data_IF_760581175980
#
_entry.id   IF_760581175980
#
_cell.length_a   1.000
_cell.length_b   1.000
_cell.length_c   1.000
_cell.angle_alpha   90.00
_cell.angle_beta   90.00
_cell.angle_gamma   90.00
#
_symmetry.space_group_name_H-M   'P 1'
#
loop_
_entity.id
_entity.type
_entity.pdbx_description
1 polymer ?
#
# COMPACT_ATOMS: atom_id res chain seq x y z
N UNK A 1 -14.92 5.25 -48.71
CA UNK A 1 -16.18 5.80 -48.83
C UNK A 1 -16.82 5.23 -47.66
N UNK A 2 -17.09 5.83 -46.60
CA UNK A 2 -18.12 5.64 -45.04
C UNK A 2 -17.34 4.60 -43.97
N UNK A 3 -16.95 4.71 -42.96
CA UNK A 3 -17.86 4.98 -41.89
C UNK A 3 -18.73 3.86 -41.46
N UNK A 4 -17.84 3.63 -40.00
CA UNK A 4 -18.20 3.49 -38.78
C UNK A 4 -17.11 3.36 -37.93
N UNK A 5 -17.11 4.25 -36.66
CA UNK A 5 -17.88 4.82 -35.91
C UNK A 5 -18.65 3.85 -34.96
N UNK A 6 -17.98 3.53 -34.28
CA UNK A 6 -18.66 2.90 -33.13
C UNK A 6 -17.77 3.32 -31.73
N UNK A 7 -17.80 4.22 -31.08
CA UNK A 7 -18.01 4.70 -29.74
C UNK A 7 -17.05 4.08 -28.57
N UNK A 8 -15.90 4.76 -28.66
CA UNK A 8 -15.27 4.38 -27.14
C UNK A 8 -15.53 5.54 -26.65
N UNK A 9 -16.47 5.89 -25.93
CA UNK A 9 -17.52 6.28 -25.06
C UNK A 9 -16.32 6.49 -23.88
N UNK A 10 -15.50 7.24 -23.85
CA UNK A 10 -15.04 8.09 -22.64
C UNK A 10 -15.58 7.73 -21.01
N UNK A 11 -15.19 6.78 -20.52
CA UNK A 11 -15.44 6.88 -18.71
C UNK A 11 -14.61 7.91 -18.25
N UNK A 12 -15.17 8.51 -18.36
CA UNK A 12 -14.20 9.89 -17.60
C UNK A 12 -15.66 9.33 -15.95
N UNK A 13 -14.87 8.38 -15.04
CA UNK A 13 -15.25 8.75 -13.91
C UNK A 13 -15.15 9.86 -12.89
N UNK A 14 -15.78 10.97 -13.52
CA UNK A 14 -16.23 11.99 -12.95
C UNK A 14 -17.63 11.35 -11.68
N UNK A 15 -16.38 11.48 -10.38
CA UNK A 15 -17.36 11.13 -9.38
C UNK A 15 -18.45 12.07 -9.30
N UNK A 16 -19.62 11.67 -9.26
CA UNK A 16 -20.67 12.91 -9.41
C UNK A 16 -20.43 13.09 -8.07
N UNK A 17 -20.54 14.11 -7.31
CA UNK A 17 -20.45 14.90 -6.46
C UNK A 17 -22.17 14.73 -6.02
N UNK A 18 -22.54 14.60 -5.15
CA UNK A 18 -23.74 14.21 -4.81
C UNK A 18 -24.60 15.44 -4.36
N UNK A 19 -24.59 16.70 -5.43
CA UNK A 19 -25.31 17.79 -4.91
C UNK A 19 -26.93 17.90 -5.22
N UNK A 20 -27.20 16.97 -4.00
CA UNK A 20 -28.46 17.14 -3.62
C UNK A 20 -28.68 18.30 -2.42
N UNK A 21 -29.30 19.65 -3.82
CA UNK A 21 -29.59 20.87 -2.46
C UNK A 21 -29.07 22.24 -2.98
N UNK A 22 -28.89 22.41 -4.33
CA UNK A 22 -29.12 23.95 -4.71
C UNK A 22 -29.79 25.25 -3.85
N UNK A 23 -29.25 25.29 -3.26
CA UNK A 23 -29.10 26.93 -2.89
C UNK A 23 -27.91 27.71 -3.72
N UNK A 24 -27.76 28.61 -4.52
CA UNK A 24 -26.91 29.51 -5.32
C UNK A 24 -25.88 30.51 -4.81
N UNK A 25 -25.57 30.20 -3.56
CA UNK A 25 -24.73 30.95 -2.97
C UNK A 25 -23.32 30.08 -1.93
N UNK A 26 -22.13 29.65 -2.75
CA UNK A 26 -21.37 29.39 -1.51
C UNK A 26 -20.90 30.41 -0.17
N UNK A 27 -21.61 30.02 1.27
CA UNK A 27 -21.69 30.98 2.28
C UNK A 27 -20.27 31.44 2.06
N UNK A 28 -20.09 32.92 2.24
CA UNK A 28 -18.84 33.55 2.82
C UNK A 28 -18.30 32.88 4.27
N UNK A 29 -16.52 32.50 3.56
CA UNK A 29 -15.97 32.40 4.53
C UNK A 29 -15.19 33.26 5.38
N UNK A 30 -15.50 33.27 6.60
CA UNK A 30 -14.78 34.20 7.77
C UNK A 30 -14.02 33.97 8.58
N UNK A 31 -12.98 34.23 9.54
CA UNK A 31 -11.64 33.79 10.49
C UNK A 31 -12.63 32.94 11.16
N UNK A 32 -14.07 33.14 11.56
CA UNK A 32 -14.84 32.11 12.82
C UNK A 32 -14.78 31.08 11.99
N UNK A 33 -15.13 30.67 10.40
CA UNK A 33 -15.42 29.40 10.19
C UNK A 33 -14.64 28.68 9.14
N UNK A 34 -13.80 29.53 9.06
CA UNK A 34 -12.08 28.89 8.38
C UNK A 34 -11.94 27.85 8.55
N UNK A 35 -11.52 27.52 9.85
CA UNK A 35 -11.24 25.82 10.37
C UNK A 35 -12.16 24.61 9.62
N UNK A 36 -13.20 25.22 10.06
CA UNK A 36 -14.30 23.89 9.95
C UNK A 36 -14.36 23.84 8.49
N UNK A 37 -14.17 25.52 7.26
CA UNK A 37 -14.39 24.91 5.85
C UNK A 37 -13.04 24.59 5.19
N UNK A 38 -11.51 24.55 5.99
CA UNK A 38 -10.62 24.05 5.35
C UNK A 38 -10.47 22.48 5.94
N UNK A 39 -11.17 21.95 7.08
CA UNK A 39 -11.00 20.62 7.47
C UNK A 39 -11.95 20.02 6.71
N UNK A 40 -13.60 20.39 5.81
CA UNK A 40 -13.93 19.72 5.26
C UNK A 40 -13.38 19.59 3.82
N UNK A 41 -12.29 20.48 3.16
CA UNK A 41 -11.38 20.25 2.04
C UNK A 41 -10.80 19.33 2.47
N UNK A 42 -9.75 19.53 3.46
CA UNK A 42 -9.21 18.11 3.72
C UNK A 42 -9.61 16.62 4.25
N UNK A 43 -10.84 16.41 4.77
CA UNK A 43 -11.82 15.41 4.81
C UNK A 43 -12.19 14.96 3.51
N UNK A 44 -12.73 15.44 2.20
CA UNK A 44 -12.79 15.29 1.49
C UNK A 44 -11.74 14.73 1.03
N UNK A 45 -10.45 15.03 0.25
CA UNK A 45 -9.36 14.51 0.03
C UNK A 45 -8.72 13.46 1.18
N UNK A 46 -8.77 12.88 2.08
CA UNK A 46 -8.76 11.71 2.66
C UNK A 46 -8.86 10.51 2.00
N UNK A 47 -9.90 10.60 1.17
CA UNK A 47 -9.92 9.19 0.45
C UNK A 47 -9.22 8.91 -0.72
N UNK A 48 -8.57 10.52 -0.90
CA UNK A 48 -7.82 10.25 -2.32
C UNK A 48 -6.40 10.34 -1.65
N UNK A 49 -5.72 10.40 -1.02
CA UNK A 49 -4.57 9.96 0.08
C UNK A 49 -4.39 8.69 0.44
N UNK A 50 -5.61 7.89 0.83
CA UNK A 50 -5.79 6.55 1.34
C UNK A 50 -5.74 5.73 -0.07
N UNK A 51 -6.10 6.20 -0.90
CA UNK A 51 -6.17 5.51 -2.38
C UNK A 51 -4.30 5.49 -2.56
N UNK A 52 -3.44 6.32 -2.49
CA UNK A 52 -2.05 6.65 -2.81
C UNK A 52 -1.18 4.69 -2.42
N UNK A 53 -2.37 4.15 -1.85
CA UNK A 53 -1.39 2.84 -1.89
C UNK A 53 -0.10 2.85 -0.24
N UNK A 54 1.10 1.67 -0.86
CA UNK A 54 1.94 1.79 0.24
C UNK A 54 2.84 2.65 -0.32
N UNK A 55 4.08 2.79 0.68
CA UNK A 55 5.36 3.52 0.56
C UNK A 55 6.36 2.88 0.06
N UNK A 56 6.66 3.79 -1.51
CA UNK A 56 8.09 3.73 -1.93
C UNK A 56 9.33 3.66 -1.25
N UNK A 57 9.94 2.13 -1.67
CA UNK A 57 10.94 1.97 -0.70
C UNK A 57 12.52 1.87 -1.68
N UNK A 58 11.74 2.41 -3.14
CA UNK A 58 13.19 2.11 -3.85
C UNK A 58 12.90 3.88 -4.88
N UNK A 59 13.97 4.08 -5.21
CA UNK A 59 13.88 5.22 -6.52
C UNK A 59 12.76 5.39 -7.57
N UNK A 60 12.51 4.13 -7.74
CA UNK A 60 11.60 3.83 -9.01
C UNK A 60 9.78 4.39 -8.77
N UNK A 61 9.81 3.55 -7.07
CA UNK A 61 8.41 3.73 -6.26
C UNK A 61 8.04 5.29 -5.53
N UNK A 62 9.40 5.57 -4.74
CA UNK A 62 9.53 7.02 -3.93
C UNK A 62 8.87 8.11 -5.62
N UNK A 63 9.39 7.89 -6.37
CA UNK A 63 8.98 8.49 -8.08
C UNK A 63 7.51 9.21 -8.03
N UNK A 64 6.96 7.42 -7.82
CA UNK A 64 5.26 6.89 -7.84
C UNK A 64 4.72 7.42 -6.81
N UNK A 65 4.94 7.50 -5.69
CA UNK A 65 4.44 7.58 -4.45
C UNK A 65 3.99 9.24 -4.21
N UNK A 66 5.32 10.23 -4.47
CA UNK A 66 5.11 11.87 -4.58
C UNK A 66 4.88 12.26 -5.84
N UNK A 67 4.30 11.61 -6.81
CA UNK A 67 3.65 12.33 -8.09
C UNK A 67 2.57 11.92 -7.77
N UNK A 68 1.93 10.92 -7.50
CA UNK A 68 0.40 10.68 -6.67
C UNK A 68 0.27 12.02 -5.94
N UNK A 69 1.27 12.07 -4.70
CA UNK A 69 0.79 12.69 -3.60
C UNK A 69 1.05 14.26 -3.97
N UNK A 70 1.84 15.06 -4.97
CA UNK A 70 1.92 16.12 -5.17
C UNK A 70 0.15 16.55 -6.20
N UNK A 71 -0.24 15.56 -6.81
CA UNK A 71 -1.46 16.10 -7.27
C UNK A 71 -2.72 16.19 -6.68
N UNK A 72 -2.75 14.93 -5.23
CA UNK A 72 -3.69 14.94 -4.50
C UNK A 72 -3.47 16.43 -3.34
N UNK A 73 -2.40 17.00 -3.34
CA UNK A 73 -2.09 18.33 -2.77
C UNK A 73 -2.50 18.63 -2.99
N UNK A 74 -1.97 19.28 -4.52
CA UNK A 74 -2.54 20.35 -5.34
C UNK A 74 -4.41 20.15 -5.40
N UNK A 75 -4.77 19.39 -5.59
CA UNK A 75 -6.19 19.30 -5.26
C UNK A 75 -6.53 20.06 -4.13
N UNK A 76 -6.48 19.58 -3.11
CA UNK A 76 -6.19 20.30 -1.77
C UNK A 76 -6.70 22.13 -2.05
N UNK A 77 -5.47 21.93 -2.54
CA UNK A 77 -4.86 23.39 -2.99
C UNK A 77 -6.02 24.24 -3.48
N UNK A 78 -6.26 23.83 -4.70
CA UNK A 78 -7.59 24.32 -5.73
C UNK A 78 -8.71 24.02 -4.39
N UNK A 79 -8.94 23.71 -3.82
CA UNK A 79 -10.03 23.42 -2.89
C UNK A 79 -10.52 24.58 -2.48
N UNK A 80 -9.04 24.78 -1.75
CA UNK A 80 -9.14 26.56 -0.88
C UNK A 80 -9.01 27.45 -1.74
N UNK A 81 -8.79 27.17 -2.79
CA UNK A 81 -9.14 28.56 -3.52
C UNK A 81 -10.70 28.91 -4.46
N UNK A 82 -11.42 27.48 -4.24
CA UNK A 82 -12.80 27.60 -4.55
C UNK A 82 -13.55 27.95 -3.29
N UNK A 83 -12.51 28.47 -2.24
CA UNK A 83 -13.94 28.87 -1.14
C UNK A 83 -14.20 30.24 -0.87
N UNK A 84 -15.25 30.88 -0.92
CA UNK A 84 -15.95 32.28 -1.06
C UNK A 84 -14.93 33.39 0.26
N UNK A 85 -13.64 33.03 0.41
CA UNK A 85 -13.05 33.81 1.43
C UNK A 85 -13.67 35.29 1.59
N UNK A 86 -13.69 36.15 2.64
CA UNK A 86 -13.28 37.25 3.00
C UNK A 86 -11.73 37.79 2.60
N UNK A 87 -11.23 38.79 3.08
CA UNK A 87 -10.44 39.47 2.85
C UNK A 87 -9.38 38.86 4.30
N UNK A 88 -10.26 39.10 5.30
CA UNK A 88 -9.30 38.54 6.29
C UNK A 88 -9.15 37.17 6.55
N UNK A 89 -9.82 35.89 6.10
CA UNK A 89 -9.58 34.71 6.30
C UNK A 89 -8.66 34.45 5.15
N UNK A 90 -8.59 34.95 3.65
CA UNK A 90 -7.80 35.23 2.92
C UNK A 90 -5.85 35.57 3.28
N UNK A 91 -5.93 36.35 4.55
CA UNK A 91 -4.48 37.02 4.92
C UNK A 91 -4.52 36.11 6.01
N UNK A 92 -5.14 34.71 6.56
CA UNK A 92 -4.91 33.89 7.81
C UNK A 92 -5.01 32.96 6.96
N UNK A 93 -5.21 32.18 5.53
CA UNK A 93 -5.26 30.97 5.24
C UNK A 93 -3.64 30.83 4.69
N UNK A 94 -3.25 31.99 4.01
CA UNK A 94 -2.21 32.19 3.30
C UNK A 94 -0.72 31.60 3.50
N UNK A 95 -0.47 31.68 4.88
CA UNK A 95 0.91 31.30 5.09
C UNK A 95 0.14 29.75 5.32
N UNK A 96 -0.92 29.04 5.58
CA UNK A 96 -1.30 27.24 5.13
C UNK A 96 -0.39 26.99 3.78
N UNK A 97 -0.90 27.72 2.83
CA UNK A 97 -1.26 27.29 1.34
C UNK A 97 0.17 27.85 0.82
N UNK A 98 1.09 28.53 1.39
CA UNK A 98 2.02 29.27 0.68
C UNK A 98 3.29 28.02 1.38
N UNK A 99 3.18 27.19 2.22
CA UNK A 99 3.52 26.11 3.26
C UNK A 99 3.48 24.99 2.00
N UNK A 100 2.23 24.79 1.58
CA UNK A 100 1.66 23.29 1.25
C UNK A 100 2.38 23.47 -0.61
N UNK A 101 2.08 24.68 -0.95
CA UNK A 101 2.76 24.86 -2.17
C UNK A 101 4.26 24.73 -2.20
N UNK A 102 4.65 24.79 -1.21
CA UNK A 102 6.50 24.52 -1.03
C UNK A 102 6.69 23.04 -0.90
N UNK A 103 5.60 22.11 -0.05
CA UNK A 103 5.66 20.74 0.28
C UNK A 103 5.14 20.30 -1.33
N UNK A 104 5.02 20.98 -1.75
CA UNK A 104 4.24 20.11 -3.47
C UNK A 104 5.23 20.26 -4.41
N UNK A 105 6.21 21.31 -4.12
CA UNK A 105 7.60 22.04 -4.43
C UNK A 105 8.60 20.64 -4.26
N UNK A 106 8.55 20.49 -3.05
CA UNK A 106 9.12 19.27 -2.90
C UNK A 106 9.31 17.86 -3.45
N UNK A 107 7.96 17.96 -3.26
CA UNK A 107 7.08 16.08 -4.10
C UNK A 107 7.95 16.32 -5.52
N UNK A 108 7.16 17.16 -6.20
CA UNK A 108 8.11 17.33 -7.55
C UNK A 108 9.98 16.95 -7.63
N UNK A 109 10.56 17.62 -6.68
CA UNK A 109 11.97 17.82 -6.70
C UNK A 109 12.48 16.59 -6.52
N UNK A 110 11.40 15.50 -5.36
CA UNK A 110 11.75 13.83 -5.08
C UNK A 110 11.44 13.42 -6.16
N UNK A 111 10.48 13.41 -6.81
CA UNK A 111 10.33 12.63 -7.96
C UNK A 111 11.25 12.89 -8.98
N UNK A 112 11.93 14.13 -9.22
CA UNK A 112 12.84 14.35 -10.03
C UNK A 112 14.16 13.50 -10.18
N UNK A 113 14.55 14.21 -8.74
CA UNK A 113 15.48 13.30 -7.97
C UNK A 113 15.74 11.60 -8.10
N UNK A 114 14.54 11.01 -7.68
CA UNK A 114 14.51 9.49 -7.56
C UNK A 114 14.68 9.31 -8.78
N UNK A 115 13.70 9.32 -10.16
CA UNK A 115 13.99 9.32 -11.20
C UNK A 115 15.28 9.23 -12.02
N UNK A 116 16.21 10.32 -11.71
CA UNK A 116 17.52 10.72 -11.68
C UNK A 116 18.45 9.21 -11.06
N UNK A 117 17.67 8.69 -10.52
CA UNK A 117 18.89 8.07 -9.10
C UNK A 117 20.11 8.75 -8.55
N UNK A 118 19.76 10.04 -8.01
CA UNK A 118 19.84 10.96 -7.18
C UNK A 118 19.83 11.07 -5.73
N UNK A 119 20.31 9.85 -4.83
CA UNK A 119 20.17 10.15 -3.68
C UNK A 119 20.33 11.37 -2.69
N UNK A 120 21.41 11.65 -3.11
CA UNK A 120 21.62 13.15 -2.46
C UNK A 120 20.89 14.11 -2.70
N UNK A 121 20.15 14.31 -3.71
CA UNK A 121 19.04 15.23 -4.05
C UNK A 121 17.93 14.46 -3.45
N UNK A 122 17.89 13.51 -3.44
CA UNK A 122 16.34 12.61 -2.76
C UNK A 122 16.36 13.21 -0.98
N UNK A 123 17.65 12.97 -0.58
CA UNK A 123 17.47 13.58 0.78
C UNK A 123 18.00 15.07 1.40
N UNK A 124 18.14 15.53 0.49
CA UNK A 124 17.51 17.29 0.26
C UNK A 124 16.46 17.13 0.34
N UNK A 125 15.97 16.69 -0.62
CA UNK A 125 14.49 17.43 -1.28
C UNK A 125 13.34 16.70 0.35
N UNK A 126 13.77 15.76 0.58
CA UNK A 126 13.11 15.42 2.03
C UNK A 126 12.76 16.50 3.42
N UNK A 127 14.71 16.97 3.38
CA UNK A 127 14.41 17.74 4.57
C UNK A 127 13.79 19.53 4.60
N UNK A 128 13.85 20.04 2.80
CA UNK A 128 13.29 20.81 2.66
C UNK A 128 11.66 20.79 2.71
N UNK A 129 11.19 19.71 2.43
CA UNK A 129 9.93 19.23 2.53
C UNK A 129 8.74 19.07 4.20
N UNK A 130 10.32 18.44 5.23
CA UNK A 130 10.25 18.64 6.23
C UNK A 130 9.85 19.77 6.88
N UNK A 131 10.79 21.09 6.70
CA UNK A 131 10.83 22.24 6.99
C UNK A 131 9.25 22.84 6.37
N UNK A 132 8.98 22.76 5.61
CA UNK A 132 7.55 23.12 5.13
C UNK A 132 5.99 22.76 5.20
N UNK A 133 6.20 21.37 6.19
CA UNK A 133 4.99 20.44 6.98
C UNK A 133 5.02 21.58 8.28
N UNK A 134 6.73 21.34 8.71
CA UNK A 134 6.56 22.26 9.74
C UNK A 134 5.89 23.54 10.19
N UNK A 135 6.18 24.37 8.82
CA UNK A 135 5.41 25.51 8.85
C UNK A 135 3.73 25.38 8.08
N UNK A 136 3.38 24.39 7.66
CA UNK A 136 2.47 24.02 7.37
C UNK A 136 1.19 24.08 8.79
N UNK A 137 1.83 22.99 9.52
CA UNK A 137 1.21 22.59 10.94
C UNK A 137 1.02 23.72 11.70
N UNK A 138 1.98 24.36 12.05
CA UNK A 138 1.89 25.85 13.04
C UNK A 138 1.23 26.99 12.29
N UNK A 139 0.45 26.98 11.06
CA UNK A 139 -0.58 27.48 10.57
C UNK A 139 -1.80 26.88 10.66
N UNK A 140 -1.94 25.81 10.94
CA UNK A 140 -3.00 25.09 10.66
C UNK A 140 -3.20 24.98 12.28
N UNK A 141 -2.41 25.03 13.17
CA UNK A 141 -2.52 24.92 14.84
C UNK A 141 -3.42 26.58 14.98
N UNK A 142 -2.77 27.79 14.37
CA UNK A 142 -3.34 28.94 14.39
C UNK A 142 -4.41 29.40 14.06
N UNK A 143 -5.28 28.47 13.23
CA UNK A 143 -6.25 28.59 12.61
C UNK A 143 -7.34 27.71 13.18
N UNK A 144 -6.95 26.71 13.68
CA UNK A 144 -7.62 25.80 14.46
C UNK A 144 -7.88 24.54 13.90
N UNK A 145 -7.25 24.09 12.74
CA UNK A 145 -7.83 22.75 12.05
C UNK A 145 -7.86 21.81 12.68
N UNK A 146 -8.85 20.55 12.69
CA UNK A 146 -8.58 19.64 13.09
C UNK A 146 -8.64 18.43 12.68
N UNK A 147 -8.58 18.90 11.28
CA UNK A 147 -8.32 17.79 10.53
C UNK A 147 -6.76 17.78 9.33
N UNK A 148 -7.35 19.16 8.91
CA UNK A 148 -5.70 19.82 8.25
C UNK A 148 -4.80 19.96 8.57
N UNK A 149 -3.41 19.56 8.43
CA UNK A 149 -2.35 19.42 9.15
C UNK A 149 -1.76 18.85 10.39
N UNK A 150 -3.21 17.65 10.48
CA UNK A 150 -2.92 17.06 11.96
C UNK A 150 -2.80 15.38 10.96
N UNK A 151 -1.75 14.50 11.82
CA UNK A 151 -1.66 13.49 12.12
C UNK A 151 -3.08 12.34 11.79
N UNK A 152 -3.16 11.64 10.91
CA UNK A 152 -4.05 11.06 10.20
C UNK A 152 -3.91 9.59 11.58
N UNK A 153 -5.18 9.45 12.11
CA UNK A 153 -6.06 8.69 13.05
C UNK A 153 -6.27 7.66 12.29
N UNK A 154 -5.51 6.31 11.79
CA UNK A 154 -6.13 5.01 11.28
C UNK A 154 -6.96 4.48 12.22
N UNK A 155 -8.04 4.17 12.60
CA UNK A 155 -8.64 3.23 12.58
C UNK A 155 -8.78 1.75 12.27
N UNK A 156 -8.83 0.76 12.55
CA UNK A 156 -8.43 -0.68 11.56
C UNK A 156 -9.99 -1.19 11.83
N UNK A 157 -10.54 -1.31 11.00
CA UNK A 157 -11.48 -1.59 9.95
C UNK A 157 -11.46 -3.16 9.30
N UNK A 158 -12.36 -3.79 9.59
CA UNK A 158 -12.79 -5.38 9.03
C UNK A 158 -12.78 -5.15 7.04
N UNK A 159 -12.05 -5.49 6.57
CA UNK A 159 -11.92 -5.40 5.01
C UNK A 159 -13.30 -5.84 4.17
N UNK A 160 -13.79 -6.66 4.97
CA UNK A 160 -14.37 -7.25 4.66
C UNK A 160 -14.95 -8.51 3.68
N UNK A 161 -13.59 -8.90 3.52
CA UNK A 161 -13.51 -9.74 2.59
C UNK A 161 -12.94 -11.49 3.19
N UNK A 162 -13.74 -12.71 2.93
CA UNK A 162 -13.55 -13.95 3.91
C UNK A 162 -13.32 -14.98 2.28
N UNK A 163 -12.84 -15.95 2.90
CA UNK A 163 -12.07 -16.90 1.52
C UNK A 163 -13.59 -16.99 1.22
N UNK A 164 -13.71 -18.10 0.07
CA UNK A 164 -15.18 -18.61 -0.39
C UNK A 164 -14.95 -19.83 0.99
N UNK A 165 -16.56 -20.18 1.53
CA UNK A 165 -17.02 -21.02 2.46
C UNK A 165 -16.30 -22.39 1.71
N UNK A 166 -16.56 -22.48 0.06
CA UNK A 166 -16.67 -24.15 -0.05
C UNK A 166 -14.97 -24.48 -0.56
N UNK A 167 -14.05 -23.25 -0.10
CA UNK A 167 -12.54 -23.77 -0.40
C UNK A 167 -11.82 -24.53 0.36
N UNK A 168 -11.33 -25.50 -0.10
CA UNK A 168 -10.67 -26.55 1.14
C UNK A 168 -9.12 -25.74 0.89
N UNK A 169 -8.69 -25.73 2.24
CA UNK A 169 -7.11 -25.12 2.25
C UNK A 169 -6.46 -25.71 3.83
N UNK A 170 -5.75 -25.77 4.28
CA UNK A 170 -5.32 -26.11 5.27
C UNK A 170 -5.10 -25.21 6.56
N UNK A 171 -6.23 -25.22 7.95
CA UNK A 171 -6.45 -25.06 9.01
C UNK A 171 -4.85 -24.50 9.62
N UNK A 172 -4.48 -23.48 10.20
CA UNK A 172 -3.72 -23.05 10.84
C UNK A 172 -3.65 -23.69 11.89
N UNK A 173 -2.73 -23.97 12.86
CA UNK A 173 -2.51 -24.50 14.51
C UNK A 173 -2.56 -22.86 15.07
N UNK A 174 -2.24 -22.27 15.14
CA UNK A 174 -2.47 -20.96 15.85
C UNK A 174 -3.02 -20.15 15.17
N UNK A 175 -3.89 -19.08 15.62
CA UNK A 175 -4.59 -17.68 15.00
C UNK A 175 -3.38 -16.68 14.80
N UNK A 176 -3.73 -15.33 14.37
CA UNK A 176 -2.75 -14.48 13.91
C UNK A 176 -2.84 -13.86 15.03
N UNK A 177 -3.47 -13.32 15.52
CA UNK A 177 -2.97 -12.89 17.20
C UNK A 177 -1.90 -13.60 17.68
N UNK A 178 -2.17 -14.68 17.99
CA UNK A 178 -0.66 -15.62 18.10
C UNK A 178 0.34 -15.83 17.81
N UNK A 179 0.88 -15.38 16.37
CA UNK A 179 1.05 -15.16 15.17
C UNK A 179 2.48 -14.02 15.25
N UNK A 180 1.17 -12.65 15.41
CA UNK A 180 1.22 -11.89 15.75
C UNK A 180 2.60 -11.23 16.93
N UNK A 181 1.55 -11.57 17.91
CA UNK A 181 2.16 -11.07 19.08
C UNK A 181 3.69 -12.01 19.38
N UNK A 182 3.39 -13.14 18.81
CA UNK A 182 4.89 -13.78 18.67
C UNK A 182 5.87 -13.37 18.24
N UNK A 183 5.94 -12.86 17.15
CA UNK A 183 6.72 -12.15 16.05
C UNK A 183 7.01 -10.50 16.86
N UNK A 184 6.45 -9.87 17.57
CA UNK A 184 6.15 -8.55 17.96
C UNK A 184 7.21 -8.94 19.23
N UNK A 185 6.36 -9.93 20.48
CA UNK A 185 7.65 -10.60 21.51
C UNK A 185 9.29 -10.60 20.82
N UNK A 186 9.54 -11.29 20.11
CA UNK A 186 10.44 -11.91 19.65
C UNK A 186 11.76 -10.73 19.06
N UNK A 187 10.90 -9.52 18.44
CA UNK A 187 11.76 -8.31 18.44
C UNK A 187 11.93 -7.39 19.23
N UNK A 188 11.20 -7.49 20.23
CA UNK A 188 10.84 -6.78 21.48
C UNK A 188 12.28 -6.84 22.36
N UNK A 189 12.50 -8.46 22.31
CA UNK A 189 13.31 -9.38 23.23
C UNK A 189 14.85 -9.35 22.33
N UNK A 190 15.03 -8.32 21.47
CA UNK A 190 16.00 -9.02 20.21
C UNK A 190 16.98 -10.01 20.32
N UNK A 191 15.50 -11.43 20.50
CA UNK A 191 16.45 -12.69 20.10
C UNK A 191 15.96 -12.93 18.64
N UNK A 192 16.95 -12.79 17.94
CA UNK A 192 17.84 -13.22 16.55
C UNK A 192 17.08 -14.52 16.16
N UNK A 193 17.32 -15.27 17.17
CA UNK A 193 16.72 -16.98 16.90
C UNK A 193 15.33 -17.40 16.75
N UNK A 194 14.46 -16.69 18.09
CA UNK A 194 13.19 -16.36 17.73
C UNK A 194 12.70 -15.73 16.93
N UNK A 195 13.63 -14.57 16.27
CA UNK A 195 12.64 -13.76 15.46
C UNK A 195 12.72 -14.43 13.62
N UNK A 196 13.84 -15.27 14.05
CA UNK A 196 14.10 -16.38 12.66
C UNK A 196 13.06 -17.51 12.91
N UNK A 197 12.79 -18.29 14.11
CA UNK A 197 11.51 -19.01 14.65
C UNK A 197 9.97 -18.29 13.91
N UNK A 198 9.92 -17.46 14.54
CA UNK A 198 8.81 -16.47 13.73
C UNK A 198 8.69 -16.44 12.10
N UNK A 199 9.43 -16.50 11.22
CA UNK A 199 9.39 -16.31 9.59
C UNK A 199 9.12 -17.56 9.14
N UNK A 200 8.67 -17.48 7.80
CA UNK A 200 7.84 -18.45 7.26
C UNK A 200 9.13 -18.77 6.44
N UNK A 201 9.66 -20.24 6.46
CA UNK A 201 10.46 -21.03 6.27
C UNK A 201 11.28 -20.57 4.74
N UNK A 202 10.39 -20.30 3.96
CA UNK A 202 10.67 -19.76 2.70
C UNK A 202 11.14 -17.88 2.56
N UNK A 203 10.70 -17.49 3.75
CA UNK A 203 11.23 -15.96 3.57
C UNK A 203 12.81 -15.56 4.17
N UNK A 204 13.51 -16.68 4.08
CA UNK A 204 14.88 -16.66 4.47
C UNK A 204 15.30 -16.29 5.86
N UNK A 205 16.47 -16.12 6.75
CA UNK A 205 16.96 -16.38 8.00
C UNK A 205 17.95 -14.51 7.72
N UNK A 206 17.43 -13.91 8.90
CA UNK A 206 18.15 -12.47 8.80
C UNK A 206 19.23 -12.78 9.60
N UNK A 207 20.14 -11.89 9.54
CA UNK A 207 21.45 -12.34 9.94
C UNK A 207 21.51 -10.99 11.36
N UNK A 208 22.09 -11.56 12.23
CA UNK A 208 22.16 -10.77 13.83
C UNK A 208 21.88 -9.22 13.52
N UNK A 209 22.89 -8.53 12.47
CA UNK A 209 22.73 -7.10 12.64
C UNK A 209 21.17 -6.82 11.70
N UNK A 210 20.73 -7.17 11.14
CA UNK A 210 19.44 -6.82 10.39
C UNK A 210 18.73 -7.29 11.74
N UNK A 211 18.28 -8.63 12.65
CA UNK A 211 17.61 -8.92 13.51
C UNK A 211 18.21 -7.32 14.65
N UNK A 212 19.14 -6.84 14.96
CA UNK A 212 19.13 -5.50 16.09
C UNK A 212 18.80 -4.41 15.68
N UNK A 213 19.17 -4.32 14.08
CA UNK A 213 18.36 -3.32 13.17
C UNK A 213 16.59 -3.08 13.49
N UNK A 214 16.41 -4.10 13.09
CA UNK A 214 14.85 -4.49 13.13
C UNK A 214 14.46 -4.02 14.59
N UNK A 215 15.00 -5.02 15.92
CA UNK A 215 14.65 -4.96 17.13
C UNK A 215 14.51 -3.16 18.15
N UNK A 216 15.48 -2.56 17.16
CA UNK A 216 15.87 -1.14 17.01
C UNK A 216 14.69 -0.31 16.91
N UNK A 217 14.64 -0.61 15.25
CA UNK A 217 13.11 0.44 14.70
C UNK A 217 11.75 -0.28 15.49
N UNK A 218 12.02 -1.19 15.87
CA UNK A 218 10.20 -1.47 15.98
C UNK A 218 10.32 -2.08 17.60
N UNK A 219 11.11 -1.12 18.12
CA UNK A 219 11.35 -1.31 20.00
C UNK A 219 9.82 -1.06 21.08
N UNK A 220 8.94 -0.18 20.00
CA UNK A 220 7.82 0.44 20.33
C UNK A 220 6.61 0.22 19.55
N UNK A 221 6.86 -0.90 18.68
CA UNK A 221 5.72 -1.49 18.18
C UNK A 221 4.79 -1.89 19.11
N UNK A 222 3.53 -2.18 18.47
CA UNK A 222 2.07 -2.15 18.93
C UNK A 222 1.04 -2.88 17.80
N UNK A 223 0.54 -3.71 18.08
CA UNK A 223 -0.38 -4.66 17.27
C UNK A 223 -2.04 -3.62 17.32
N UNK A 224 -2.28 -2.97 16.03
CA UNK A 224 -3.55 -2.10 16.45
C UNK A 224 -5.26 -2.76 15.89
N UNK A 225 -4.53 -3.82 15.42
CA UNK A 225 -5.42 -5.25 14.93
C UNK A 225 -4.82 -6.38 14.09
N UNK A 226 -6.02 -6.87 13.92
CA UNK A 226 -5.54 -8.18 12.87
C UNK A 226 -6.64 -8.79 12.08
N UNK A 227 -6.52 -9.79 11.29
CA UNK A 227 -7.74 -9.83 10.07
C UNK A 227 -6.97 -11.48 9.60
N UNK A 228 -7.74 -12.08 9.18
CA UNK A 228 -7.94 -13.83 8.87
C UNK A 228 -8.08 -14.01 7.53
N UNK A 229 -7.81 -14.98 6.88
CA UNK A 229 -8.48 -14.93 5.33
C UNK A 229 -7.72 -16.35 5.28
N UNK A 230 -8.02 -17.62 6.19
CA UNK A 230 -7.63 -18.64 6.09
C UNK A 230 -5.95 -19.17 6.25
N UNK A 231 -4.89 -19.71 5.47
CA UNK A 231 -3.92 -19.86 5.55
C UNK A 231 -3.37 -19.07 5.43
N UNK A 232 -3.58 -17.78 5.22
CA UNK A 232 -3.00 -16.48 5.58
C UNK A 232 -3.67 -15.49 6.25
N UNK A 233 -2.98 -14.40 7.48
CA UNK A 233 -3.41 -13.12 8.21
C UNK A 233 -2.65 -12.01 8.10
N UNK A 234 -3.20 -11.04 8.64
CA UNK A 234 -1.99 -9.95 8.35
C UNK A 234 -2.93 -8.92 9.79
N UNK A 235 -1.96 -8.33 10.63
CA UNK A 235 -2.05 -7.18 11.96
C UNK A 235 -1.29 -5.93 11.46
N UNK A 236 -1.81 -5.37 11.55
CA UNK A 236 -1.28 -3.53 11.52
C UNK A 236 -0.42 -3.25 12.87
N UNK A 237 0.79 -3.36 12.14
CA UNK A 237 1.93 -3.09 13.60
C UNK A 237 1.95 -1.64 13.22
N UNK A 238 2.07 -0.82 14.41
CA UNK A 238 2.53 0.46 14.41
C UNK A 238 3.53 0.61 15.22
N UNK A 239 4.93 1.59 14.81
CA UNK A 239 5.71 1.63 15.44
C UNK A 239 6.30 2.96 15.05
N UNK A 240 6.53 3.85 16.53
CA UNK A 240 6.95 5.22 16.21
C UNK A 240 6.18 5.87 15.08
N UNK A 241 4.66 6.17 14.91
CA UNK A 241 3.61 6.60 14.21
C UNK A 241 3.90 5.92 12.90
N UNK A 242 4.59 4.98 12.35
CA UNK A 242 4.16 4.69 11.51
C UNK A 242 3.47 3.27 10.93
N UNK A 243 2.64 2.83 10.53
CA UNK A 243 2.08 1.49 10.27
C UNK A 243 2.65 0.91 9.18
N UNK A 244 2.90 -0.35 9.66
CA UNK A 244 3.97 -1.30 9.56
C UNK A 244 2.46 -2.63 9.21
N UNK A 245 1.67 -2.88 7.53
CA UNK A 245 0.79 -3.88 7.24
C UNK A 245 1.81 -4.75 7.12
N UNK A 246 1.57 -6.33 8.57
CA UNK A 246 2.36 -6.92 8.42
C UNK A 246 1.58 -8.44 7.98
N UNK A 247 2.00 -9.31 6.62
CA UNK A 247 1.35 -10.56 6.89
C UNK A 247 2.07 -11.93 6.98
N UNK A 248 1.09 -12.92 7.70
CA UNK A 248 1.70 -14.22 8.48
C UNK A 248 1.18 -14.83 7.36
N UNK A 249 1.42 -16.13 6.65
CA UNK A 249 1.46 -17.40 5.88
C UNK A 249 1.54 -18.37 6.96
N UNK A 250 0.68 -19.48 6.30
CA UNK A 250 1.15 -21.11 7.25
C UNK A 250 1.70 -21.37 6.46
N UNK A 251 2.84 -22.02 7.27
CA UNK A 251 4.11 -22.72 6.65
C UNK A 251 3.79 -24.36 6.63
N UNK A 252 4.74 -25.23 6.57
CA UNK A 252 4.45 -26.70 6.22
C UNK A 252 4.32 -27.21 7.74
N UNK A 253 4.83 -26.51 8.80
CA UNK A 253 4.07 -26.91 10.03
C UNK A 253 2.86 -27.02 10.14
N UNK A 254 2.07 -26.29 9.38
CA UNK A 254 1.24 -25.69 9.63
C UNK A 254 0.91 -24.26 10.97
N UNK A 255 2.33 -23.66 10.91
CA UNK A 255 1.96 -22.63 11.76
C UNK A 255 2.09 -21.20 11.13
N UNK A 256 0.73 -20.37 11.38
CA UNK A 256 1.15 -18.92 10.48
C UNK A 256 2.64 -18.22 11.04
N UNK A 257 3.21 -17.62 9.93
CA UNK A 257 4.45 -17.12 10.02
C UNK A 257 4.82 -16.20 9.46
N UNK A 258 5.74 -15.28 9.84
CA UNK A 258 5.93 -13.58 9.28
C UNK A 258 6.37 -13.95 7.71
N UNK A 259 5.56 -13.77 6.63
CA UNK A 259 5.96 -13.22 5.47
C UNK A 259 6.70 -12.22 4.88
N UNK A 260 5.92 -11.21 5.23
CA UNK A 260 6.27 -9.88 4.72
C UNK A 260 5.76 -8.64 5.40
N UNK A 261 6.44 -7.33 5.22
CA UNK A 261 6.13 -6.28 5.64
C UNK A 261 5.67 -4.96 4.23
N UNK A 262 4.73 -4.29 4.67
CA UNK A 262 4.66 -2.95 3.86
C UNK A 262 4.52 -1.73 4.66
N UNK A 263 4.98 -0.82 4.22
CA UNK A 263 4.49 0.47 4.75
C UNK A 263 3.76 1.25 4.14
N UNK A 264 2.74 1.53 5.00
CA UNK A 264 1.49 1.86 4.46
C UNK A 264 0.72 3.07 5.59
N UNK A 265 1.53 4.53 5.40
CA UNK A 265 0.74 5.49 5.99
C UNK A 265 -0.58 5.76 6.67
N UNK A 266 -1.52 5.21 5.87
CA UNK A 266 -2.52 5.58 6.22
C UNK A 266 -3.23 4.19 7.34
N UNK A 267 -2.68 2.91 6.99
CA UNK A 267 -2.87 1.86 7.86
C UNK A 267 -3.51 0.81 6.26
N UNK A 268 -2.94 -0.39 6.69
CA UNK A 268 -2.75 -1.43 5.49
C UNK A 268 -4.65 -2.50 5.77
N UNK A 269 -4.77 -2.30 6.99
CA UNK A 269 -6.40 -3.00 7.25
C UNK A 269 -7.65 -2.62 6.27
N UNK A 270 -7.16 -1.53 5.87
CA UNK A 270 -8.66 -0.39 5.82
C UNK A 270 -8.84 -1.72 4.49
N UNK A 271 -10.56 -1.58 3.77
CA UNK A 271 -10.74 -2.14 2.53
C UNK A 271 -10.06 -1.83 1.39
N UNK A 272 -10.11 -2.20 0.55
CA UNK A 272 -8.89 -2.45 -0.57
C UNK A 272 -9.72 -0.95 -1.39
N UNK A 273 -8.96 -0.34 -2.42
CA UNK A 273 -9.68 1.17 -3.11
C UNK A 273 -10.41 0.38 -4.67
N UNK A 274 -11.82 1.30 -4.63
CA UNK A 274 -12.37 0.71 -5.00
C UNK A 274 -11.98 0.59 -6.93
N UNK A 275 -12.08 -0.04 -7.69
CA UNK A 275 -11.91 -0.37 -8.79
C UNK A 275 -10.47 -1.15 -9.38
N UNK A 276 -9.93 -1.72 -7.68
CA UNK A 276 -8.34 -2.25 -8.07
C UNK A 276 -8.71 -3.52 -8.99
N UNK A 277 -7.40 -3.54 -9.61
CA UNK A 277 -6.84 -4.16 -10.08
C UNK A 277 -6.03 -5.40 -9.75
N UNK A 278 -6.08 -6.15 -9.27
CA UNK A 278 -5.42 -7.12 -7.61
C UNK A 278 -5.47 -8.61 -8.72
N UNK A 279 -6.78 -8.43 -8.86
CA UNK A 279 -7.27 -10.33 -9.76
C UNK A 279 -6.96 -10.23 -11.12
N UNK A 280 -6.55 -9.02 -11.47
CA UNK A 280 -6.58 -9.02 -12.90
C UNK A 280 -5.09 -9.16 -12.96
N UNK A 281 -4.16 -8.51 -12.29
CA UNK A 281 -2.84 -8.30 -11.94
C UNK A 281 -2.01 -10.26 -11.89
N UNK A 282 -2.82 -10.90 -11.07
CA UNK A 282 -2.86 -12.51 -10.40
C UNK A 282 -3.02 -12.87 -11.87
N UNK A 283 -4.33 -13.06 -12.57
CA UNK A 283 -4.52 -13.34 -13.71
C UNK A 283 -3.50 -13.49 -15.08
N UNK A 284 -3.15 -12.07 -15.25
CA UNK A 284 -1.59 -11.89 -16.19
C UNK A 284 -0.62 -12.44 -15.56
N UNK A 285 -0.09 -12.34 -14.60
CA UNK A 285 1.13 -13.34 -13.60
C UNK A 285 1.26 -14.51 -14.18
N UNK A 286 0.14 -15.35 -14.49
CA UNK A 286 -0.53 -16.52 -14.13
C UNK A 286 -0.29 -16.90 -15.64
N UNK A 287 -1.07 -16.24 -16.73
CA UNK A 287 -0.87 -16.11 -18.33
C UNK A 287 0.20 -15.99 -18.58
N UNK A 288 1.18 -14.88 -18.02
CA UNK A 288 2.31 -15.01 -18.64
C UNK A 288 3.40 -15.98 -18.16
N UNK A 289 2.96 -16.93 -16.57
CA UNK A 289 4.25 -17.85 -16.51
C UNK A 289 3.51 -18.92 -17.58
N UNK A 290 2.23 -19.56 -17.52
CA UNK A 290 1.59 -20.34 -18.61
C UNK A 290 2.29 -20.39 -19.49
N UNK A 291 2.35 -19.18 -20.92
CA UNK A 291 2.72 -18.76 -22.13
C UNK A 291 4.59 -18.63 -22.02
N UNK A 292 5.13 -18.71 -20.87
CA UNK A 292 6.47 -18.16 -20.35
C UNK A 292 6.75 -17.27 -21.32
N UNK A 293 6.41 -15.92 -21.01
CA UNK A 293 6.49 -14.64 -21.86
C UNK A 293 6.59 -13.87 -20.54
N UNK A 294 8.34 -13.60 -20.24
CA UNK A 294 9.12 -12.52 -19.31
C UNK A 294 8.65 -11.52 -19.17
N UNK A 295 8.37 -10.76 -20.59
CA UNK A 295 7.86 -9.55 -20.46
C UNK A 295 6.55 -9.49 -20.38
N UNK A 296 5.28 -9.80 -20.55
CA UNK A 296 4.39 -9.77 -19.86
C UNK A 296 4.55 -9.85 -18.38
N UNK A 297 5.26 -10.42 -17.57
CA UNK A 297 5.22 -10.85 -16.47
C UNK A 297 5.67 -9.95 -15.57
N UNK A 298 6.93 -9.46 -16.25
CA UNK A 298 7.58 -8.08 -15.67
C UNK A 298 6.68 -6.82 -15.72
N UNK A 299 5.33 -6.40 -16.83
CA UNK A 299 4.71 -5.65 -16.13
C UNK A 299 3.54 -5.75 -15.46
N UNK A 300 3.44 -7.45 -14.47
CA UNK A 300 2.74 -7.44 -13.03
C UNK A 300 3.78 -6.87 -12.04
N UNK A 301 5.03 -6.95 -11.59
CA UNK A 301 6.01 -6.50 -10.91
C UNK A 301 5.76 -4.89 -10.46
N UNK A 302 6.17 -4.40 -9.54
CA UNK A 302 6.55 -3.32 -8.96
C UNK A 302 7.50 -2.35 -9.43
N UNK A 303 8.23 -2.89 -10.35
CA UNK A 303 9.44 -2.15 -11.03
C UNK A 303 10.68 -3.19 -10.89
N UNK A 304 11.99 -2.85 -11.70
CA UNK A 304 12.88 -3.73 -11.91
C UNK A 304 13.71 -4.08 -10.84
N UNK A 305 13.47 -3.25 -9.84
CA UNK A 305 14.50 -3.87 -8.36
C UNK A 305 13.57 -4.94 -7.92
N UNK A 306 12.20 -5.33 -8.04
CA UNK A 306 11.68 -6.71 -7.63
C UNK A 306 12.81 -7.95 -7.99
N UNK A 307 12.76 -8.67 -6.85
CA UNK A 307 13.23 -10.13 -6.68
C UNK A 307 13.19 -10.79 -7.65
N UNK A 308 11.78 -10.61 -8.08
CA UNK A 308 11.15 -11.87 -9.24
C UNK A 308 11.80 -11.10 -10.97
N UNK A 309 12.51 -9.76 -11.01
CA UNK A 309 12.55 -9.45 -12.04
C UNK A 309 12.95 -10.42 -13.12
N UNK A 310 12.67 -10.17 -14.04
CA UNK A 310 13.07 -11.23 -15.27
C UNK A 310 14.23 -10.64 -16.39
N UNK A 311 15.42 -10.31 -16.50
CA UNK A 311 16.44 -9.48 -17.74
C UNK A 311 16.46 -10.56 -18.70
N UNK A 312 16.24 -11.94 -18.90
CA UNK A 312 16.01 -12.32 -20.41
C UNK A 312 14.97 -12.90 -20.30
N UNK A 313 14.04 -12.83 -21.67
CA UNK A 313 12.93 -14.32 -21.74
C UNK A 313 13.46 -15.68 -21.18
N UNK A 314 12.12 -15.78 -20.55
CA UNK A 314 11.59 -17.25 -20.24
C UNK A 314 12.54 -17.69 -19.23
N UNK A 315 13.33 -17.09 -17.94
CA UNK A 315 13.73 -17.04 -16.79
C UNK A 315 12.96 -17.93 -15.73
N UNK A 316 11.57 -18.02 -15.95
CA UNK A 316 10.83 -18.31 -14.92
C UNK A 316 10.86 -19.84 -13.95
N UNK A 317 12.30 -20.57 -14.54
CA UNK A 317 12.89 -21.34 -13.72
C UNK A 317 13.71 -21.31 -12.73
N UNK A 318 14.34 -19.60 -12.17
CA UNK A 318 15.07 -18.90 -11.78
C UNK A 318 15.40 -17.73 -11.14
N UNK A 319 13.89 -17.14 -11.57
CA UNK A 319 13.54 -15.80 -10.65
C UNK A 319 13.19 -15.97 -9.21
N UNK A 320 13.34 -16.72 -8.68
CA UNK A 320 13.72 -16.67 -7.31
C UNK A 320 14.55 -17.75 -6.82
N UNK A 321 15.00 -17.80 -5.95
CA UNK A 321 16.33 -18.12 -4.94
C UNK A 321 16.08 -19.49 -4.09
N UNK A 322 14.36 -19.13 -4.01
CA UNK A 322 13.65 -20.32 -3.12
C UNK A 322 13.74 -21.99 -3.73
N UNK A 323 13.65 -22.41 -3.12
CA UNK A 323 13.51 -23.94 -3.27
C UNK A 323 12.54 -24.51 -3.74
N UNK A 324 11.03 -23.80 -3.39
CA UNK A 324 9.75 -23.89 -4.11
C UNK A 324 9.44 -23.30 -5.46
N UNK A 325 10.53 -22.65 -5.96
CA UNK A 325 10.73 -21.49 -7.56
C UNK A 325 9.61 -23.03 -8.43
N UNK A 326 10.86 -23.56 -8.76
CA UNK A 326 10.52 -24.71 -9.89
C UNK A 326 9.13 -25.43 -9.64
N UNK A 327 9.26 -26.14 -8.58
CA UNK A 327 7.54 -26.41 -8.61
C UNK A 327 6.49 -25.62 -8.20
N UNK A 328 6.10 -24.50 -8.12
CA UNK A 328 5.35 -23.70 -7.96
C UNK A 328 5.64 -22.74 -9.89
N UNK A 329 6.20 -22.80 -10.53
CA UNK A 329 6.24 -22.76 -12.04
C UNK A 329 5.66 -23.95 -12.42
N UNK A 330 6.07 -24.69 -12.21
CA UNK A 330 5.36 -26.35 -12.75
C UNK A 330 4.06 -26.12 -12.47
N UNK A 331 3.42 -25.84 -11.61
CA UNK A 331 1.78 -26.32 -11.08
C UNK A 331 1.74 -25.01 -11.87
N UNK A 332 2.04 -24.15 -12.06
CA UNK A 332 1.08 -23.02 -12.81
C UNK A 332 0.94 -23.27 -14.54
N UNK A 333 2.05 -24.10 -14.83
CA UNK A 333 2.07 -24.08 -16.51
C UNK A 333 1.14 -25.42 -16.47
N UNK A 334 1.46 -26.80 -15.69
CA UNK A 334 0.50 -27.74 -15.63
C UNK A 334 -1.15 -27.77 -15.35
N UNK A 335 -0.62 -26.59 -14.57
CA UNK A 335 -2.31 -26.84 -14.23
C UNK A 335 -3.59 -25.46 -14.56
N UNK A 336 -4.70 -26.39 -14.75
CA UNK A 336 -5.94 -25.40 -15.53
C UNK A 336 -6.80 -24.76 -14.53
N UNK A 337 -6.12 -25.02 -13.48
CA UNK A 337 -7.46 -24.18 -12.20
C UNK A 337 -7.10 -22.32 -12.13
N UNK A 338 -7.78 -21.54 -11.45
CA UNK A 338 -7.86 -20.50 -11.45
C UNK A 338 -7.51 -20.09 -9.73
N UNK A 339 -5.94 -18.99 -9.88
CA UNK A 339 -6.00 -18.40 -8.40
C UNK A 339 -7.44 -17.70 -8.10
N UNK A 340 -7.78 -17.82 -6.52
CA UNK A 340 -9.08 -17.94 -5.71
C UNK A 340 -8.74 -17.05 -4.64
N UNK A 341 -9.63 -15.60 -4.85
CA UNK A 341 -9.49 -14.69 -3.51
C UNK A 341 -9.51 -15.10 -2.48
N UNK A 342 -8.58 -14.93 -1.46
CA UNK A 342 -8.40 -15.44 0.03
C UNK A 342 -9.10 -14.06 0.90
N UNK A 343 -8.26 -12.89 0.70
CA UNK A 343 -8.47 -11.63 1.13
C UNK A 343 -7.89 -10.27 0.55
N UNK A 344 -8.76 -9.37 0.41
CA UNK A 344 -7.74 -7.95 -0.02
C UNK A 344 -8.41 -6.88 0.82
N UNK A 345 -7.16 -6.13 1.05
CA UNK A 345 -7.32 -5.13 1.74
C UNK A 345 -6.27 -3.76 0.96
N UNK A 346 -6.30 -2.54 1.62
CA UNK A 346 -5.77 -1.44 1.37
C UNK A 346 -4.59 -1.73 0.96
N UNK A 347 -3.75 -2.55 1.35
CA UNK A 347 -2.25 -2.71 1.10
C UNK A 347 -1.90 -4.04 0.58
N UNK A 348 -2.57 -5.50 0.74
CA UNK A 348 -2.34 -6.45 -0.17
C UNK A 348 -3.54 -7.38 -0.46
N UNK A 349 -2.81 -7.89 -1.66
CA UNK A 349 -4.29 -8.94 -1.95
C UNK A 349 -3.57 -10.58 -1.64
N UNK A 350 -4.42 -11.16 -1.95
CA UNK A 350 -4.04 -12.60 -1.07
C UNK A 350 -4.48 -13.63 -2.28
N UNK A 351 -3.92 -14.73 -3.10
CA UNK A 351 -5.12 -15.52 -3.71
C UNK A 351 -4.27 -17.11 -2.98
N UNK A 352 -5.62 -17.93 -3.32
CA UNK A 352 -5.39 -19.41 -3.30
C UNK A 352 -5.17 -20.04 -4.87
N UNK A 353 -4.23 -20.95 -4.86
CA UNK A 353 -4.02 -21.87 -5.92
C UNK A 353 -3.07 -23.18 -5.29
N UNK A 354 -3.91 -23.97 -6.05
CA UNK A 354 -4.18 -25.64 -5.77
C UNK A 354 -2.65 -26.30 -6.75
N UNK A 355 -1.82 -26.56 -5.90
CA UNK A 355 -0.70 -27.36 -6.68
C UNK A 355 -0.71 -28.91 -6.29
N UNK A 356 0.65 -29.43 -7.02
CA UNK A 356 0.57 -30.91 -6.98
C UNK A 356 1.19 -31.47 -5.57
N UNK A 357 2.13 -30.84 -4.56
CA UNK A 357 3.01 -31.21 -3.92
C UNK A 357 2.52 -29.88 -2.74
N UNK A 358 2.27 -29.11 -3.02
CA UNK A 358 1.82 -28.05 -1.98
C UNK A 358 0.55 -27.23 -2.56
N UNK A 359 0.34 -26.36 -1.86
CA UNK A 359 -0.56 -25.57 -1.96
C UNK A 359 -0.02 -24.10 -2.01
N UNK A 360 -0.29 -23.08 -2.63
CA UNK A 360 0.40 -21.86 -2.98
C UNK A 360 -0.80 -20.55 -2.24
N UNK A 361 -0.18 -19.89 -1.78
CA UNK A 361 -0.89 -18.22 -1.63
C UNK A 361 0.32 -17.59 -2.51
N UNK A 362 -0.14 -16.81 -3.18
CA UNK A 362 -0.10 -15.79 -4.02
C UNK A 362 -0.27 -14.24 -3.81
N UNK A 363 0.37 -13.63 -3.48
CA UNK A 363 0.52 -11.99 -2.93
C UNK A 363 0.39 -11.10 -3.70
N UNK A 364 -0.14 -9.76 -3.19
CA UNK A 364 0.38 -8.43 -4.81
C UNK A 364 0.31 -7.54 -3.76
N UNK A 365 0.64 -6.53 -4.14
CA UNK A 365 0.98 -5.09 -2.99
C UNK A 365 0.56 -4.71 -3.55
N UNK A 366 -0.28 -2.78 -3.40
CA UNK A 366 -0.70 -2.36 -3.88
C UNK A 366 0.47 -1.22 -3.73
N UNK A 367 0.64 -0.34 -5.08
CA UNK A 367 1.55 0.05 -5.88
C UNK A 367 1.59 1.63 -5.29
N UNK A 368 2.80 2.10 -4.66
CA UNK A 368 2.82 3.58 -3.77
C UNK A 368 1.85 4.51 -5.31
N UNK A 369 1.59 5.35 -4.80
CA UNK A 369 1.08 6.90 -5.48
C UNK A 369 0.03 6.51 -6.47
N UNK A 370 -0.36 5.03 -6.60
CA UNK A 370 -1.08 4.68 -8.33
C UNK A 370 -2.58 3.88 -7.30
N UNK A 371 -3.88 4.52 -6.60
CA UNK A 371 -5.17 4.59 -6.95
C UNK A 371 -5.21 3.19 -6.69
N UNK A 372 -5.64 2.20 -7.73
CA UNK A 372 -6.30 0.46 -7.81
C UNK A 372 -5.45 -0.02 -8.09
N UNK A 373 -3.45 0.11 -7.74
CA UNK A 373 -3.42 -0.74 -8.79
C UNK A 373 -2.12 -1.55 -7.67
N UNK A 374 -2.32 -3.07 -7.95
CA UNK A 374 -1.81 -3.97 -6.77
C UNK A 374 -0.78 -5.00 -7.80
N UNK A 375 0.44 -5.32 -7.36
CA UNK A 375 1.89 -5.93 -8.29
C UNK A 375 1.91 -7.12 -7.75
N UNK A 376 1.91 -8.02 -8.53
CA UNK A 376 3.07 -9.17 -7.67
C UNK A 376 3.87 -9.28 -7.02
N UNK A 377 3.78 -9.96 -5.90
CA UNK A 377 4.51 -9.41 -4.73
C UNK A 377 5.65 -10.52 -4.31
N UNK A 378 4.73 -11.66 -4.32
CA UNK A 378 5.36 -13.14 -4.18
C UNK A 378 4.77 -14.72 -4.35
N UNK A 379 4.74 -15.46 -4.24
CA UNK A 379 4.15 -16.86 -3.80
C UNK A 379 4.53 -17.59 -2.51
N UNK A 380 4.12 -18.06 -1.88
CA UNK A 380 4.49 -19.08 -0.91
C UNK A 380 3.72 -20.03 -0.37
N UNK A 381 4.93 -21.89 -0.51
CA UNK A 381 3.87 -23.17 -0.27
C UNK A 381 3.60 -22.83 0.96
N UNK A 382 2.39 -23.49 0.75
CA UNK A 382 1.42 -24.01 2.21
C UNK A 382 1.02 -25.31 2.42
N UNK A 383 0.85 -25.88 3.22
CA UNK A 383 0.84 -27.40 3.28
C UNK A 383 -0.91 -27.46 2.52
N UNK A 384 -1.15 -29.14 2.15
CA UNK A 384 -2.55 -29.82 1.63
C UNK A 384 -3.09 -29.86 2.96
N UNK A 385 -4.45 -29.86 2.45
CA UNK A 385 -5.89 -29.91 3.64
C UNK A 385 -5.72 -31.24 4.14
#
# INVERSE_FOLDING_TARGET
MKKLAVLLAVSLSAFAVVACGRSNSNPEVTPDNLAASMDKVCTDANADFESLGTRGLTNPQLALEFAGTAEVRQAVIDGFNELNLNDEAKQEIAPYIKASEQIITQDKAIVKAASDDDTEAVNKAFEEQQKAFDQRDEAAKKIGTEVCGQPVKTEVEPTGTEPPSDLAYAEPKNTIEEAADGYIAAIKAGDCAKINENRHSDAGEMDEKTCQQVSTGMANATIQGTESYGPVGQAEVVAAGTNYPTFFVEDQDHVLRYGGDAVNDNGGLRPAPEGNDSQDTVDAAFAAIRDNDGAAFNKTLPDESSGFWLKDEGEFDSFSDSKYNKPFVKDVRDGDGDPVQLGLNSTFGFYYYEGTDNDWVVTTVHIPGLGGHYRFSGYWPVPKP
#
